data_IF_876871592964
#
_entry.id   IF_876871592964
#
_cell.length_a   1.000
_cell.length_b   1.000
_cell.length_c   1.000
_cell.angle_alpha   90.00
_cell.angle_beta   90.00
_cell.angle_gamma   90.00
#
_symmetry.space_group_name_H-M   'P 1'
#
loop_
_entity.id
_entity.type
_entity.pdbx_description
1 polymer ?
#
# COMPACT_ATOMS: atom_id res chain seq x y z
N UNK A 1 14.09 -3.07 5.13
CA UNK A 1 13.04 -3.37 6.34
C UNK A 1 11.36 -3.52 4.99
N UNK A 2 11.07 -4.98 4.72
CA UNK A 2 9.80 -5.00 4.00
C UNK A 2 8.97 -5.82 4.69
N UNK A 3 7.81 -5.45 4.80
CA UNK A 3 7.07 -6.09 5.48
C UNK A 3 6.17 -4.65 6.17
N UNK A 4 4.92 -5.06 7.06
CA UNK A 4 4.07 -4.47 7.91
C UNK A 4 4.60 -2.91 8.59
N UNK A 5 5.78 -3.26 8.98
CA UNK A 5 6.46 -2.51 9.60
C UNK A 5 7.24 -1.26 9.01
N UNK A 6 7.74 -1.35 7.63
CA UNK A 6 7.60 -0.68 6.38
C UNK A 6 6.72 0.07 5.77
N UNK A 7 5.73 -0.80 5.71
CA UNK A 7 4.30 -0.08 5.75
C UNK A 7 4.06 0.81 6.61
N UNK A 8 3.77 0.92 7.87
CA UNK A 8 3.41 1.59 9.01
C UNK A 8 4.08 2.97 8.87
N UNK A 9 5.52 2.53 8.77
CA UNK A 9 6.32 3.68 9.16
C UNK A 9 6.10 5.05 7.49
N UNK A 10 6.35 3.98 6.41
CA UNK A 10 5.67 4.78 5.41
C UNK A 10 4.67 5.61 5.01
N UNK A 11 3.57 5.02 6.03
CA UNK A 11 2.06 5.75 6.12
C UNK A 11 2.43 7.25 7.20
N UNK A 12 3.06 6.69 8.08
CA UNK A 12 3.49 7.69 9.28
C UNK A 12 4.19 9.28 7.96
N UNK A 13 5.18 8.98 7.53
CA UNK A 13 5.55 9.44 6.60
C UNK A 13 4.55 10.54 5.38
N UNK A 14 3.93 9.39 4.71
CA UNK A 14 2.55 10.23 3.99
C UNK A 14 1.66 10.72 5.37
N UNK A 15 2.01 11.34 6.27
CA UNK A 15 1.19 12.35 7.16
C UNK A 15 2.23 13.48 7.39
N UNK A 16 3.66 13.18 7.46
CA UNK A 16 4.77 14.04 7.93
C UNK A 16 4.93 13.71 9.38
N UNK A 17 4.94 12.46 9.99
CA UNK A 17 4.92 12.30 11.27
C UNK A 17 6.04 10.81 11.25
N UNK A 18 6.73 10.62 12.43
CA UNK A 18 7.23 9.45 12.67
C UNK A 18 6.21 8.37 13.63
N UNK A 19 7.12 7.36 13.27
CA UNK A 19 6.39 5.84 14.27
C UNK A 19 6.66 6.11 15.87
N UNK A 20 6.24 5.96 16.96
CA UNK A 20 6.42 5.50 18.15
C UNK A 20 6.50 3.88 18.56
N UNK A 21 7.59 3.16 18.15
CA UNK A 21 6.78 1.58 18.13
C UNK A 21 6.49 1.12 19.62
N UNK A 22 7.48 1.46 20.56
CA UNK A 22 6.80 1.02 22.00
C UNK A 22 5.81 1.84 21.99
N UNK A 23 5.28 3.01 22.10
CA UNK A 23 3.40 3.70 21.79
C UNK A 23 2.79 2.79 21.15
N UNK A 24 3.14 1.79 19.61
CA UNK A 24 2.32 1.32 19.42
C UNK A 24 1.99 0.21 20.00
N UNK A 25 2.83 -0.60 20.36
CA UNK A 25 2.73 -1.92 21.02
C UNK A 25 1.76 -1.82 22.00
N UNK A 26 2.55 -0.47 22.86
CA UNK A 26 1.66 -0.30 24.16
C UNK A 26 0.28 -0.78 24.11
N UNK A 27 -0.39 0.24 22.56
CA UNK A 27 -2.22 0.05 22.63
C UNK A 27 -2.50 -0.42 21.31
N UNK A 28 -2.03 -1.19 21.06
CA UNK A 28 -2.42 -2.59 19.68
C UNK A 28 -3.86 -2.55 20.05
N UNK A 29 -3.97 -2.56 21.29
CA UNK A 29 -5.62 -3.18 21.28
C UNK A 29 -6.71 -2.20 20.96
N UNK A 30 -5.82 -0.56 20.33
CA UNK A 30 -6.57 0.24 20.39
C UNK A 30 -7.34 0.66 18.99
N UNK A 31 -8.80 0.96 19.07
CA UNK A 31 -9.30 0.68 17.77
C UNK A 31 -8.10 1.84 16.71
N UNK A 32 -7.57 3.00 16.86
CA UNK A 32 -6.96 3.81 16.03
C UNK A 32 -5.48 3.02 15.51
N UNK A 33 -5.09 2.02 16.55
CA UNK A 33 -3.69 1.62 16.12
C UNK A 33 -4.26 0.00 15.31
N UNK A 34 -4.98 -0.36 15.44
CA UNK A 34 -5.68 -1.23 14.68
C UNK A 34 -5.79 -1.14 13.54
N UNK A 35 -6.65 -0.14 13.20
CA UNK A 35 -7.04 0.95 11.93
C UNK A 35 -5.46 1.42 11.21
N UNK A 36 -4.53 1.66 12.02
CA UNK A 36 -3.39 1.72 11.41
C UNK A 36 -2.76 0.75 10.78
N UNK A 37 -2.72 -0.46 11.59
CA UNK A 37 -2.01 -1.54 10.89
C UNK A 37 -3.04 -2.53 10.20
N UNK A 38 -4.29 -2.31 10.17
CA UNK A 38 -5.33 -2.77 8.53
C UNK A 38 -4.88 -1.83 7.97
N UNK A 39 -4.54 -0.69 7.83
CA UNK A 39 -4.82 0.55 6.73
C UNK A 39 -2.76 -0.07 6.06
N UNK A 40 -1.88 -0.24 7.12
CA UNK A 40 -0.78 -0.52 6.74
C UNK A 40 -0.56 -1.60 5.52
N UNK A 41 -1.19 -3.13 6.76
CA UNK A 41 -1.52 -4.29 5.92
C UNK A 41 -2.47 -4.23 4.25
N UNK A 42 -3.24 -3.40 4.15
CA UNK A 42 -3.71 -2.85 2.97
C UNK A 42 -2.58 -2.49 1.95
N UNK A 43 -2.15 -1.34 2.27
CA UNK A 43 -1.11 -0.37 1.50
C UNK A 43 0.09 -1.15 1.05
N UNK A 44 0.22 -2.29 2.17
CA UNK A 44 1.96 -3.36 1.45
C UNK A 44 1.31 -4.11 0.70
N UNK A 45 0.26 -4.99 1.07
CA UNK A 45 -0.35 -5.45 0.00
C UNK A 45 -0.90 -5.45 -1.10
N UNK A 46 -2.09 -4.45 -1.71
CA UNK A 46 -1.66 -3.63 -2.93
C UNK A 46 -0.67 -3.40 -3.63
N UNK A 47 0.23 -2.86 -3.22
CA UNK A 47 1.79 -2.26 -3.55
C UNK A 47 2.05 -3.73 -4.04
N UNK A 48 2.63 -4.70 -3.15
CA UNK A 48 3.05 -5.58 -3.82
C UNK A 48 2.15 -6.35 -4.99
N UNK A 49 0.85 -6.34 -5.05
CA UNK A 49 0.35 -6.83 -6.17
C UNK A 49 0.47 -5.87 -7.58
N UNK A 50 -0.11 -4.81 -7.58
CA UNK A 50 0.61 -3.90 -8.54
C UNK A 50 2.17 -4.00 -8.93
N UNK A 51 3.18 -4.38 -8.39
CA UNK A 51 4.44 -4.77 -8.60
C UNK A 51 4.19 -5.59 -9.42
N UNK A 52 3.71 -6.82 -9.19
CA UNK A 52 3.83 -8.31 -9.67
C UNK A 52 2.94 -8.13 -10.61
N UNK A 53 1.72 -7.01 -11.03
CA UNK A 53 0.91 -6.69 -12.31
C UNK A 53 1.89 -6.31 -13.07
N UNK A 54 2.31 -5.02 -12.78
CA UNK A 54 3.72 -4.92 -13.81
C UNK A 54 4.44 -5.29 -14.22
N UNK A 55 5.35 -6.26 -13.65
CA UNK A 55 6.22 -7.19 -13.72
C UNK A 55 6.10 -8.30 -14.93
N UNK A 56 4.10 -8.45 -14.74
CA UNK A 56 3.88 -9.59 -15.64
C UNK A 56 3.34 -8.82 -17.29
N UNK A 57 2.86 -7.76 -17.10
CA UNK A 57 2.32 -6.91 -17.80
C UNK A 57 3.91 -6.86 -18.89
N UNK A 58 5.25 -6.19 -18.09
CA UNK A 58 6.05 -5.61 -18.87
C UNK A 58 6.92 -7.59 -20.01
N UNK A 59 6.67 -8.63 -18.83
CA UNK A 59 7.03 -9.90 -19.54
C UNK A 59 6.21 -10.37 -20.82
N UNK A 60 4.92 -9.98 -20.73
CA UNK A 60 3.94 -10.13 -21.48
C UNK A 60 4.69 -8.94 -23.04
N UNK A 61 5.03 -7.80 -22.48
CA UNK A 61 5.11 -6.81 -23.98
C UNK A 61 6.42 -6.75 -24.45
N UNK A 62 7.25 -7.72 -23.32
CA UNK A 62 8.12 -8.05 -24.01
C UNK A 62 8.63 -9.78 -25.03
N UNK A 63 7.77 -10.48 -24.36
CA UNK A 63 6.87 -11.47 -25.13
C UNK A 63 6.60 -10.92 -26.81
N UNK A 64 5.92 -9.91 -26.60
CA UNK A 64 5.45 -9.32 -27.77
C UNK A 64 6.48 -8.61 -28.60
N UNK A 65 7.30 -8.26 -28.57
CA UNK A 65 8.50 -7.78 -28.91
C UNK A 65 8.87 -8.87 -29.81
N UNK A 66 9.15 -9.68 -29.36
CA UNK A 66 9.77 -10.85 -30.05
C UNK A 66 8.82 -11.75 -31.28
N UNK A 67 7.78 -12.03 -30.51
CA UNK A 67 6.44 -12.82 -31.50
C UNK A 67 6.02 -11.89 -32.53
N UNK A 68 6.22 -10.50 -32.47
CA UNK A 68 5.75 -9.37 -33.42
C UNK A 68 4.16 -8.82 -33.09
N UNK A 69 3.90 -9.19 -32.03
CA UNK A 69 2.58 -9.01 -31.65
C UNK A 69 2.03 -9.36 -30.54
N UNK A 70 0.66 -9.38 -29.82
CA UNK A 70 0.12 -9.82 -28.54
C UNK A 70 -1.02 -10.69 -29.01
N UNK A 71 -0.92 -12.06 -29.11
CA UNK A 71 -2.18 -12.89 -29.21
C UNK A 71 -3.28 -11.97 -28.46
N UNK A 72 -4.63 -12.19 -28.99
CA UNK A 72 -5.94 -11.39 -28.77
C UNK A 72 -5.76 -11.92 -26.56
N UNK A 73 -5.57 -13.28 -26.48
CA UNK A 73 -6.11 -13.46 -25.53
C UNK A 73 -4.91 -12.93 -24.67
N UNK A 74 -3.61 -12.94 -25.08
CA UNK A 74 -2.94 -12.04 -24.37
C UNK A 74 -3.28 -10.27 -24.20
N UNK A 75 -4.10 -9.79 -25.16
CA UNK A 75 -3.96 -8.29 -24.93
C UNK A 75 -5.14 -8.21 -24.33
N UNK A 76 -6.83 -9.47 -23.95
CA UNK A 76 -7.26 -9.54 -22.90
C UNK A 76 -6.92 -9.44 -21.02
N UNK A 77 -5.62 -10.23 -21.26
CA UNK A 77 -5.14 -10.50 -19.64
C UNK A 77 -4.62 -9.28 -19.34
N UNK A 78 -3.76 -8.61 -20.23
CA UNK A 78 -3.08 -7.45 -20.25
C UNK A 78 -4.18 -6.32 -19.50
N UNK A 79 -5.02 -6.31 -20.08
CA UNK A 79 -6.12 -5.36 -19.88
C UNK A 79 -7.02 -5.10 -18.47
N UNK A 80 -7.14 -6.62 -18.46
CA UNK A 80 -7.86 -7.26 -16.73
C UNK A 80 -6.56 -6.98 -15.69
N UNK A 81 -5.41 -6.96 -15.92
CA UNK A 81 -4.31 -7.00 -15.44
C UNK A 81 -4.15 -5.13 -15.01
N UNK A 82 -4.16 -4.21 -15.85
CA UNK A 82 -4.27 -2.99 -15.96
C UNK A 82 -5.07 -2.24 -15.27
N UNK A 83 -6.39 -3.14 -15.67
CA UNK A 83 -8.14 -2.60 -14.56
C UNK A 83 -7.97 -2.91 -12.65
N UNK A 84 -7.15 -4.19 -12.82
CA UNK A 84 -7.19 -4.95 -11.64
C UNK A 84 -6.10 -3.45 -10.66
N UNK A 85 -5.00 -3.16 -11.56
CA UNK A 85 -3.99 -2.49 -10.74
C UNK A 85 -4.93 -1.18 -10.66
N UNK A 86 -5.21 -0.70 -11.43
CA UNK A 86 -5.69 0.36 -11.16
C UNK A 86 -7.13 0.24 -10.08
N UNK A 87 -7.67 -0.40 -9.49
CA UNK A 87 -8.38 -0.65 -8.59
C UNK A 87 -7.70 -0.71 -7.56
N UNK A 88 -6.40 -1.74 -7.42
CA UNK A 88 -5.51 -1.75 -6.01
C UNK A 88 -4.99 -0.58 -5.82
N UNK A 89 -4.85 0.39 -6.62
CA UNK A 89 -4.48 2.09 -6.51
C UNK A 89 -5.33 2.52 -6.17
N UNK A 90 -6.42 3.03 -5.80
CA UNK A 90 -7.57 3.15 -5.88
C UNK A 90 -7.69 2.42 -4.14
N UNK A 91 -7.55 1.43 -3.89
CA UNK A 91 -7.97 0.73 -2.67
C UNK A 91 -6.82 1.14 -1.86
N UNK A 92 -5.31 0.97 -2.13
CA UNK A 92 -4.32 1.97 -1.50
C UNK A 92 -4.98 3.37 -1.10
N UNK A 93 -5.15 4.30 -2.16
CA UNK A 93 -5.26 5.68 -1.65
C UNK A 93 -6.35 5.87 -0.51
N UNK A 94 -7.09 5.24 -0.49
CA UNK A 94 -8.48 5.19 0.30
C UNK A 94 -7.79 4.65 1.89
N UNK A 95 -6.70 3.85 1.76
CA UNK A 95 -6.16 3.50 3.09
C UNK A 95 -5.44 4.51 3.68
N UNK A 96 -4.43 5.20 2.93
CA UNK A 96 -3.68 6.35 3.20
C UNK A 96 -4.78 7.68 3.88
N UNK A 97 -5.87 7.54 2.58
CA UNK A 97 -6.50 9.00 3.51
C UNK A 97 -7.48 8.32 5.26
N UNK A 98 -7.46 7.09 4.88
CA UNK A 98 -7.94 6.72 6.03
C UNK A 98 -6.72 6.80 7.48
N UNK A 99 -5.93 6.93 7.56
CA UNK A 99 -4.69 7.06 8.21
C UNK A 99 -4.48 8.65 8.41
N UNK A 100 -4.59 9.39 7.72
CA UNK A 100 -5.09 11.27 7.23
C UNK A 100 -5.84 11.26 8.81
N UNK A 101 -7.22 10.32 8.23
CA UNK A 101 -8.18 10.91 9.62
C UNK A 101 -7.68 9.80 11.26
N UNK A 102 -6.90 9.69 11.29
CA UNK A 102 -6.08 9.03 12.06
C UNK A 102 -5.08 9.63 13.14
N UNK A 103 -4.37 10.64 12.60
CA UNK A 103 -4.11 11.67 13.11
C UNK A 103 -3.91 11.60 14.00
N UNK A 104 -4.62 12.51 14.58
CA UNK A 104 -5.07 13.35 15.70
C UNK A 104 -5.13 12.08 16.84
N UNK A 105 -5.93 11.25 16.78
CA UNK A 105 -6.25 9.80 17.78
C UNK A 105 -4.24 9.19 18.18
N UNK A 106 -4.00 8.74 16.86
CA UNK A 106 -2.61 8.37 17.38
C UNK A 106 -1.53 9.39 17.75
N UNK A 107 -1.94 10.57 17.28
CA UNK A 107 -0.58 11.60 18.37
C UNK A 107 -1.11 11.30 19.78
N UNK A 108 -2.84 11.87 20.17
CA UNK A 108 -2.98 11.67 21.70
C UNK A 108 -2.23 10.43 22.30
N UNK A 109 -2.17 9.27 21.83
CA UNK A 109 -1.91 7.96 22.17
C UNK A 109 -0.28 8.01 22.13
N UNK A 110 0.45 9.34 21.85
CA UNK A 110 1.82 8.90 21.80
C UNK A 110 2.53 8.10 20.37
N UNK A 111 2.33 7.47 19.42
CA UNK A 111 1.83 6.71 18.02
C UNK A 111 2.94 7.31 17.40
N UNK A 112 1.85 8.25 16.85
CA UNK A 112 2.47 9.39 15.94
C UNK A 112 3.16 10.47 16.43
N UNK A 113 4.48 10.75 16.35
CA UNK A 113 5.46 11.85 16.49
C UNK A 113 5.25 12.52 15.81
N UNK A 114 5.19 13.93 15.94
CA UNK A 114 5.01 15.35 14.71
C UNK A 114 6.47 15.53 14.87
N UNK A 115 7.04 16.00 14.08
CA UNK A 115 8.60 16.88 14.06
C UNK A 115 7.68 18.36 14.34
N UNK A 116 8.21 18.99 15.01
CA UNK A 116 7.95 20.20 15.68
C UNK A 116 8.32 21.63 14.75
#
# INVERSE_FOLDING_TARGET
MSGITGAVNGLALEVGATVNWTALHNNLLSPAVTALISAAATVEFNTGLVEKHQQELNHMLDAAKVEGGLPEDLLLVAGALADMSLTLLDERQAAVDRVRTLVIPLAELGVLEMPV
#
